data_IF_738593910780
#
_entry.id   IF_738593910780
#
_cell.length_a   1.000
_cell.length_b   1.000
_cell.length_c   1.000
_cell.angle_alpha   90.00
_cell.angle_beta   90.00
_cell.angle_gamma   90.00
#
_symmetry.space_group_name_H-M   'P 1'
#
loop_
_entity.id
_entity.type
_entity.pdbx_description
1 polymer ?
#
# COMPACT_ATOMS: atom_id res chain seq x y z
N UNK A 1 3.94 -0.27 8.19
CA UNK A 1 3.64 0.19 7.28
C UNK A 1 5.28 1.06 6.69
N UNK A 2 5.37 2.25 7.71
CA UNK A 2 6.52 2.95 6.81
C UNK A 2 7.91 2.68 6.34
N UNK A 3 8.18 1.21 7.48
CA UNK A 3 9.32 0.91 7.12
C UNK A 3 9.05 -0.20 5.98
N UNK A 4 7.88 -0.92 6.18
CA UNK A 4 7.88 -2.43 5.31
C UNK A 4 7.53 -1.98 4.09
N UNK A 5 6.90 -1.23 3.53
CA UNK A 5 6.18 -1.32 2.63
C UNK A 5 6.92 -0.63 1.64
N UNK A 6 7.61 0.84 1.63
CA UNK A 6 8.52 1.09 1.04
C UNK A 6 9.50 0.24 0.48
N UNK A 7 10.36 -0.38 1.14
CA UNK A 7 11.18 -1.56 1.80
C UNK A 7 10.87 -3.02 0.25
N UNK A 8 9.87 -3.15 0.49
CA UNK A 8 8.92 -3.96 -0.83
C UNK A 8 9.03 -2.72 -2.35
N UNK A 9 8.01 -2.06 -2.03
CA UNK A 9 8.20 -1.30 -3.24
C UNK A 9 9.10 -0.57 -3.46
N UNK A 10 10.15 0.34 -3.39
CA UNK A 10 11.48 -0.08 -4.08
C UNK A 10 12.29 -0.87 -4.34
N UNK A 11 11.99 -2.28 -4.46
CA UNK A 11 12.31 -3.34 -5.21
C UNK A 11 11.82 -3.48 -6.50
N UNK A 12 10.42 -3.11 -6.44
CA UNK A 12 9.35 -3.38 -7.64
C UNK A 12 10.21 -2.11 -8.28
N UNK A 13 10.02 -0.65 -7.70
CA UNK A 13 10.77 0.05 -8.89
C UNK A 13 12.27 0.30 -9.48
N UNK A 14 13.19 -0.53 -8.54
CA UNK A 14 14.56 -0.94 -8.91
C UNK A 14 14.02 -1.78 -10.10
N UNK A 15 13.10 -2.97 -10.06
CA UNK A 15 13.25 -4.09 -11.17
C UNK A 15 12.79 -3.72 -12.25
N UNK A 16 11.71 -2.49 -12.55
CA UNK A 16 11.53 -1.67 -13.83
C UNK A 16 13.01 -0.81 -14.11
N UNK A 17 13.15 -0.06 -13.19
CA UNK A 17 14.79 0.37 -13.52
C UNK A 17 15.38 -0.66 -14.28
N UNK A 18 15.61 -1.56 -13.90
CA UNK A 18 16.76 -2.42 -14.64
C UNK A 18 15.83 -2.51 -16.20
N UNK A 19 14.87 -3.01 -16.15
CA UNK A 19 13.99 -3.70 -17.44
C UNK A 19 14.02 -2.50 -18.26
N UNK A 20 13.41 -1.12 -17.84
CA UNK A 20 14.03 -0.19 -18.50
C UNK A 20 15.27 0.17 -19.74
N UNK A 21 16.40 -0.52 -18.97
CA UNK A 21 17.72 -0.16 -19.49
C UNK A 21 17.98 -1.73 -20.28
N UNK A 22 17.00 -2.62 -20.23
CA UNK A 22 16.99 -4.24 -20.71
C UNK A 22 18.84 -4.51 -20.55
N UNK A 23 19.17 -5.75 -21.04
CA UNK A 23 20.21 -6.12 -20.35
C UNK A 23 21.46 -5.25 -19.75
N UNK A 24 21.58 -3.67 -20.27
CA UNK A 24 22.28 -3.36 -19.87
C UNK A 24 22.05 -2.55 -18.26
N UNK A 25 21.43 -2.22 -17.80
CA UNK A 25 20.65 -2.29 -16.81
C UNK A 25 21.10 -3.41 -15.66
N UNK A 26 21.53 -4.79 -16.37
CA UNK A 26 22.07 -5.86 -15.75
C UNK A 26 23.35 -5.10 -15.25
N UNK A 27 24.25 -5.00 -16.19
CA UNK A 27 25.56 -4.66 -16.25
C UNK A 27 26.25 -3.67 -14.83
N UNK A 28 27.19 -3.76 -14.61
CA UNK A 28 27.99 -2.41 -13.52
C UNK A 28 28.44 -1.16 -13.75
N UNK A 29 28.15 -0.93 -15.39
CA UNK A 29 28.13 0.45 -15.90
C UNK A 29 26.99 1.26 -14.71
N UNK A 30 25.92 0.41 -15.14
CA UNK A 30 24.69 1.22 -14.53
C UNK A 30 24.41 0.89 -13.24
N UNK A 31 24.17 1.67 -12.33
CA UNK A 31 23.85 1.92 -10.76
C UNK A 31 22.47 1.01 -10.44
N UNK A 32 21.98 0.61 -11.51
CA UNK A 32 20.32 0.25 -10.68
C UNK A 32 20.54 -1.38 -10.44
N UNK A 33 21.48 -2.22 -10.93
CA UNK A 33 21.66 -3.53 -10.51
C UNK A 33 22.37 -3.33 -8.91
N UNK A 34 22.70 -2.36 -8.45
CA UNK A 34 23.56 -2.05 -7.03
C UNK A 34 22.13 -1.69 -6.44
N UNK A 35 21.64 -0.37 -6.80
CA UNK A 35 20.55 -0.14 -6.01
C UNK A 35 19.55 -1.18 -5.44
N UNK A 36 19.19 -1.87 -6.72
CA UNK A 36 18.37 -3.40 -6.61
C UNK A 36 19.31 -3.96 -5.45
N UNK A 37 20.38 -4.74 -5.01
CA UNK A 37 21.53 -5.56 -4.29
C UNK A 37 21.41 -4.68 -3.00
N UNK A 38 21.22 -3.92 -2.82
CA UNK A 38 21.32 -2.70 -1.82
C UNK A 38 19.62 -2.70 -0.89
N UNK A 39 19.17 -2.69 -2.15
CA UNK A 39 17.67 -1.77 -1.16
C UNK A 39 17.18 -3.71 -0.79
N UNK A 40 17.55 -4.42 -1.62
CA UNK A 40 17.32 -5.87 -0.86
C UNK A 40 17.19 -6.48 0.53
N UNK A 41 18.46 -5.72 1.46
CA UNK A 41 18.06 -5.90 2.61
C UNK A 41 16.84 -5.16 3.67
N UNK A 42 16.51 -4.25 3.01
CA UNK A 42 15.67 -3.40 3.25
C UNK A 42 14.61 -4.27 4.16
N UNK A 43 13.95 -4.83 3.32
CA UNK A 43 12.46 -6.02 4.04
C UNK A 43 13.19 -6.93 5.01
N UNK A 44 14.19 -7.40 5.05
CA UNK A 44 14.52 -8.24 6.21
C UNK A 44 15.58 -7.72 7.52
N UNK A 45 16.53 -6.61 7.47
CA UNK A 45 16.62 -6.09 8.82
C UNK A 45 15.62 -5.43 10.03
N UNK A 46 15.88 -5.25 11.03
CA UNK A 46 14.80 -4.89 11.81
C UNK A 46 13.78 -4.98 11.91
N UNK A 47 13.38 -6.54 11.99
CA UNK A 47 12.35 -7.05 11.73
C UNK A 47 11.42 -7.38 10.42
N UNK A 48 11.78 -8.75 10.10
CA UNK A 48 11.08 -9.10 8.31
C UNK A 48 9.87 -8.20 8.15
N UNK A 49 9.44 -7.80 6.47
CA UNK A 49 8.51 -8.29 6.64
C UNK A 49 7.23 -8.60 7.19
N UNK A 50 7.04 -9.87 7.14
CA UNK A 50 6.33 -10.72 7.90
C UNK A 50 6.10 -10.45 9.32
N UNK A 51 7.15 -9.85 9.76
CA UNK A 51 7.00 -10.14 11.48
C UNK A 51 6.22 -8.64 11.71
N UNK A 52 6.44 -7.54 10.74
CA UNK A 52 5.66 -6.13 10.50
C UNK A 52 3.99 -6.58 9.99
N UNK A 53 4.35 -7.15 9.17
CA UNK A 53 2.77 -7.42 9.16
C UNK A 53 1.74 -7.93 9.80
N UNK A 54 2.43 -8.77 10.92
CA UNK A 54 1.86 -9.26 12.22
C UNK A 54 1.90 -8.89 13.23
N UNK A 55 2.92 -7.69 13.49
CA UNK A 55 2.69 -6.45 14.28
C UNK A 55 1.12 -5.58 14.04
N UNK A 56 1.30 -5.41 12.74
CA UNK A 56 0.65 -4.47 12.38
C UNK A 56 -0.91 -4.53 12.69
N UNK A 57 -1.21 -6.42 11.90
CA UNK A 57 -2.61 -6.93 12.13
C UNK A 57 -3.08 -6.92 13.36
N UNK A 58 -1.97 -7.75 14.04
CA UNK A 58 -1.91 -8.41 15.60
C UNK A 58 -2.13 -7.57 16.73
N UNK A 59 -1.28 -6.01 16.54
CA UNK A 59 -1.56 -4.96 17.48
C UNK A 59 -2.18 -3.69 16.73
N UNK A 60 -1.37 -3.20 16.06
CA UNK A 60 -1.31 -1.84 15.66
C UNK A 60 -2.91 -1.51 15.73
N UNK A 61 -3.44 -2.22 14.83
CA UNK A 61 -4.63 -1.79 14.25
C UNK A 61 -5.76 -1.69 15.33
N UNK A 62 -5.25 -2.26 16.30
CA UNK A 62 -6.27 -2.74 17.50
C UNK A 62 -5.74 -1.93 18.69
N UNK A 63 -4.79 -0.98 18.64
CA UNK A 63 -4.34 -0.40 19.71
C UNK A 63 -5.39 0.57 20.37
N UNK A 64 -5.49 0.24 21.70
CA UNK A 64 -6.00 1.21 22.43
C UNK A 64 -7.82 1.42 21.50
N UNK A 65 -8.26 -0.05 21.89
CA UNK A 65 -9.45 -0.53 21.54
C UNK A 65 -9.38 -0.01 20.20
N UNK A 66 -8.47 0.26 19.04
CA UNK A 66 -8.83 0.87 17.46
C UNK A 66 -8.86 2.41 17.27
N UNK A 67 -8.45 3.30 18.13
CA UNK A 67 -8.30 4.38 18.44
C UNK A 67 -7.38 5.48 17.23
N UNK A 68 -6.79 4.52 16.70
CA UNK A 68 -5.62 4.47 15.73
C UNK A 68 -5.81 4.40 14.41
N UNK A 69 -7.21 3.59 14.58
CA UNK A 69 -7.93 3.77 13.05
C UNK A 69 -8.58 5.10 13.01
N UNK A 70 -9.67 5.75 13.79
CA UNK A 70 -10.09 6.20 14.12
C UNK A 70 -9.50 7.66 13.58
N UNK A 71 -8.22 8.10 14.24
CA UNK A 71 -7.10 8.61 13.86
C UNK A 71 -7.12 8.89 12.46
N UNK A 72 -6.47 7.80 11.69
CA UNK A 72 -6.37 7.94 10.36
C UNK A 72 -7.22 8.30 9.44
N UNK A 73 -8.42 7.63 9.96
CA UNK A 73 -9.82 8.49 8.89
C UNK A 73 -10.26 9.77 9.82
N UNK A 74 -9.68 10.25 10.83
CA UNK A 74 -9.96 11.94 10.80
C UNK A 74 -8.91 12.14 9.70
N UNK A 75 -7.60 12.03 9.79
CA UNK A 75 -6.74 12.29 8.67
C UNK A 75 -6.71 12.38 7.22
N UNK A 76 -7.49 11.08 7.16
CA UNK A 76 -8.22 10.64 5.55
C UNK A 76 -9.65 12.06 5.39
N UNK A 77 -10.31 12.42 6.01
CA UNK A 77 -11.46 12.80 6.07
C UNK A 77 -11.52 14.27 5.03
N UNK A 78 -10.55 15.29 5.78
CA UNK A 78 -9.95 16.23 5.08
C UNK A 78 -10.22 15.90 3.40
N UNK A 79 -9.34 15.06 3.00
CA UNK A 79 -8.60 14.93 1.58
C UNK A 79 -10.38 14.50 0.43
N UNK A 80 -10.84 13.30 1.20
CA UNK A 80 -12.18 13.39 0.79
C UNK A 80 -12.94 14.51 0.77
N UNK A 81 -13.43 15.30 2.03
CA UNK A 81 -14.27 16.38 1.33
C UNK A 81 -13.76 17.43 0.80
N UNK A 82 -12.47 17.82 -0.03
CA UNK A 82 -11.81 18.62 -1.10
C UNK A 82 -11.68 17.96 -2.25
N UNK A 83 -12.06 16.17 -2.59
CA UNK A 83 -12.29 16.26 -3.41
C UNK A 83 -13.69 16.08 -4.45
N UNK A 84 -14.73 15.56 -3.36
CA UNK A 84 -16.09 15.91 -3.27
C UNK A 84 -16.29 16.82 -4.18
N UNK A 85 -15.36 18.04 -3.96
CA UNK A 85 -15.99 19.01 -4.64
C UNK A 85 -14.98 19.65 -6.07
N UNK A 86 -14.41 18.45 -6.52
CA UNK A 86 -13.53 18.45 -7.54
C UNK A 86 -13.93 17.43 -8.85
N UNK A 87 -14.71 18.21 -9.74
CA UNK A 87 -14.78 17.15 -11.00
C UNK A 87 -13.83 16.42 -11.08
N UNK A 88 -12.86 16.56 -11.49
CA UNK A 88 -11.49 15.69 -12.08
C UNK A 88 -11.15 15.06 -10.84
N UNK A 89 -11.54 15.32 -9.61
CA UNK A 89 -10.88 14.46 -8.19
C UNK A 89 -11.41 13.44 -7.56
N UNK A 90 -12.96 13.68 -7.77
CA UNK A 90 -13.98 13.01 -7.06
C UNK A 90 -14.02 11.61 -6.97
N UNK A 91 -14.03 11.08 -8.31
CA UNK A 91 -14.11 9.36 -8.36
C UNK A 91 -12.81 8.87 -7.53
N UNK A 92 -11.73 9.43 -7.52
CA UNK A 92 -10.12 9.27 -6.51
C UNK A 92 -10.46 9.11 -5.21
N UNK A 93 -11.56 10.41 -4.84
CA UNK A 93 -12.22 10.02 -3.13
C UNK A 93 -12.90 9.13 -3.24
N UNK A 94 -13.89 8.89 -4.09
CA UNK A 94 -15.09 8.19 -3.78
C UNK A 94 -13.84 6.18 -3.67
N UNK A 95 -13.10 6.00 -4.57
CA UNK A 95 -12.62 5.09 -4.63
C UNK A 95 -11.38 5.09 -3.07
N UNK A 96 -11.58 5.86 -2.37
CA UNK A 96 -10.09 6.16 -1.29
C UNK A 96 -11.16 5.88 -0.60
N UNK A 97 -12.40 6.13 -0.45
CA UNK A 97 -13.43 6.42 0.47
C UNK A 97 -13.89 4.89 1.19
N UNK A 98 -14.04 3.89 -0.41
CA UNK A 98 -14.07 2.66 -0.97
C UNK A 98 -13.49 1.72 0.44
N UNK A 99 -12.20 1.85 -0.35
CA UNK A 99 -10.73 0.67 -0.10
C UNK A 99 -11.09 1.25 1.65
N UNK A 100 -10.82 2.41 1.92
CA UNK A 100 -11.44 2.39 3.75
C UNK A 100 -11.98 1.64 4.31
N UNK A 101 -13.09 2.06 3.77
CA UNK A 101 -13.93 0.88 4.51
C UNK A 101 -14.57 -0.17 4.29
N UNK A 102 -13.64 -0.64 3.26
CA UNK A 102 -13.39 -2.50 2.75
C UNK A 102 -12.39 -2.76 3.99
N UNK A 103 -10.98 -1.63 4.10
CA UNK A 103 -10.09 -2.34 5.23
C UNK A 103 -10.49 -2.12 6.77
N UNK A 104 -11.45 -0.86 7.22
CA UNK A 104 -12.55 -1.21 8.42
C UNK A 104 -13.07 -2.49 8.41
N UNK A 105 -13.85 -3.26 7.21
CA UNK A 105 -14.59 -4.33 7.02
C UNK A 105 -13.92 -5.71 7.45
N UNK A 106 -12.47 -5.50 6.54
CA UNK A 106 -11.55 -6.61 6.75
C UNK A 106 -10.85 -6.58 8.17
N UNK A 107 -10.97 -6.11 8.91
CA UNK A 107 -10.29 -5.11 10.29
C UNK A 107 -11.52 -6.21 11.13
N UNK A 108 -12.20 -5.91 11.42
CA UNK A 108 -13.70 -6.21 11.67
C UNK A 108 -13.68 -7.93 11.70
N UNK A 109 -13.64 -8.44 10.27
CA UNK A 109 -13.98 -9.56 10.31
C UNK A 109 -12.82 -9.95 10.83
N UNK A 110 -11.22 -10.34 10.76
CA UNK A 110 -10.14 -11.00 11.26
C UNK A 110 -10.79 -10.44 12.71
N UNK A 111 -10.85 -9.76 13.07
CA UNK A 111 -11.48 -10.08 14.84
C UNK A 111 -11.98 -10.69 15.71
N UNK A 112 -13.14 -11.19 14.33
CA UNK A 112 -13.99 -12.26 15.00
C UNK A 112 -13.44 -13.23 14.70
N UNK A 113 -12.06 -14.00 14.35
CA UNK A 113 -11.74 -15.29 13.88
C UNK A 113 -10.76 -15.27 15.35
N UNK A 114 -10.95 -16.38 16.12
CA UNK A 114 -11.15 -16.30 17.27
C UNK A 114 -9.29 -17.24 17.48
N UNK A 115 -9.38 -18.15 16.32
CA UNK A 115 -8.09 -18.97 16.37
C UNK A 115 -6.79 -17.85 15.92
N UNK A 116 -5.71 -17.44 16.74
CA UNK A 116 -4.84 -16.72 16.26
C UNK A 116 -4.09 -17.06 15.43
N UNK A 117 -3.91 -18.16 15.22
CA UNK A 117 -2.76 -18.36 13.70
C UNK A 117 -3.86 -18.28 12.39
N UNK A 118 -5.43 -18.73 12.40
CA UNK A 118 -5.90 -18.43 11.55
C UNK A 118 -5.86 -16.67 11.13
N UNK A 119 -6.29 -15.84 11.87
CA UNK A 119 -6.27 -14.80 12.49
C UNK A 119 -4.89 -14.12 11.51
N UNK A 120 -4.19 -14.19 11.85
CA UNK A 120 -2.96 -13.70 11.59
C UNK A 120 -2.37 -14.59 10.14
N UNK A 121 -2.32 -15.49 9.68
CA UNK A 121 -1.87 -16.34 8.46
C UNK A 121 -1.73 -15.48 6.98
N UNK A 122 -2.54 -14.02 6.93
CA UNK A 122 -2.39 -13.51 6.00
C UNK A 122 -2.21 -11.63 6.55
N UNK A 123 -1.56 -11.90 7.41
CA UNK A 123 -1.14 -10.68 7.99
C UNK A 123 -0.11 -9.66 6.58
N UNK A 124 0.72 -10.38 6.21
CA UNK A 124 1.10 -9.90 5.53
C UNK A 124 1.08 -9.04 4.29
N UNK A 125 -0.29 -10.09 3.61
CA UNK A 125 -1.20 -9.24 2.34
C UNK A 125 -1.59 -8.12 2.76
N UNK A 126 -2.25 -8.08 4.06
CA UNK A 126 -2.79 -6.99 4.60
C UNK A 126 -2.09 -5.71 4.64
N UNK A 127 -0.75 -5.93 5.55
CA UNK A 127 0.37 -4.64 5.68
C UNK A 127 0.43 -3.83 4.17
N UNK A 128 0.75 -5.02 2.62
CA UNK A 128 0.32 -4.73 1.84
C UNK A 128 -0.74 -3.93 1.26
N UNK A 129 -1.93 -4.22 1.66
CA UNK A 129 -2.88 -3.54 0.97
C UNK A 129 -3.05 -2.42 1.69
N UNK A 130 -2.81 -1.56 3.04
CA UNK A 130 -2.93 -1.24 3.98
C UNK A 130 -2.19 0.01 3.45
N UNK A 131 -0.48 -0.39 3.27
CA UNK A 131 0.40 0.65 2.69
C UNK A 131 0.11 1.08 1.65
N UNK A 132 -0.93 0.50 0.20
CA UNK A 132 -1.39 1.14 -0.52
C UNK A 132 -2.72 2.51 -0.14
N UNK A 133 -3.37 2.05 0.78
CA UNK A 133 -4.51 2.73 0.85
C UNK A 133 -4.37 4.57 1.48
N UNK A 134 -2.66 3.93 2.48
CA UNK A 134 -1.80 5.40 3.05
C UNK A 134 -1.40 6.31 1.36
N UNK A 135 -0.94 5.50 0.66
CA UNK A 135 -0.11 5.79 -0.61
C UNK A 135 -1.40 6.41 -1.38
N UNK A 136 -2.52 6.04 -1.23
CA UNK A 136 -3.43 6.27 -2.01
C UNK A 136 -3.90 7.93 -1.85
N UNK A 137 -4.13 7.92 -0.47
CA UNK A 137 -4.28 9.12 0.40
C UNK A 137 -3.00 9.86 0.26
N UNK A 138 -1.97 10.00 0.50
CA UNK A 138 -1.18 11.02 0.07
C UNK A 138 -1.31 11.24 -1.30
N UNK A 139 -1.20 10.49 -2.39
CA UNK A 139 -1.42 10.88 -4.07
C UNK A 139 -2.75 11.94 -3.71
N UNK A 140 -3.55 11.56 -3.05
CA UNK A 140 -5.09 12.60 -3.34
C UNK A 140 -4.89 14.02 -2.79
N UNK A 141 -4.17 14.05 -1.74
CA UNK A 141 -3.69 14.99 -1.04
C UNK A 141 -2.50 16.01 -1.88
N UNK A 142 -1.31 15.67 -2.59
CA UNK A 142 -1.09 16.07 -3.48
C UNK A 142 -1.41 16.59 -4.96
N UNK A 143 -2.28 15.91 -5.46
CA UNK A 143 -3.26 15.99 -6.46
C UNK A 143 -4.09 17.46 -6.34
N UNK A 144 -4.75 17.55 -5.30
CA UNK A 144 -5.38 18.08 -4.44
C UNK A 144 -4.70 20.01 -4.71
N UNK A 145 -3.74 19.51 -3.95
CA UNK A 145 -2.51 20.70 -3.54
C UNK A 145 -2.26 21.13 -5.20
N UNK A 146 -1.78 19.82 -6.27
CA UNK A 146 -1.26 20.14 -7.38
C UNK A 146 -2.70 21.18 -8.56
N UNK A 147 -3.81 20.84 -7.99
CA UNK A 147 -5.33 21.21 -9.17
C UNK A 147 -5.22 22.66 -8.38
N UNK A 148 -5.11 23.08 -7.10
CA UNK A 148 -4.97 24.49 -6.57
C UNK A 148 -4.34 25.48 -7.33
N UNK A 149 -2.97 24.52 -7.22
CA UNK A 149 -1.83 25.19 -7.65
C UNK A 149 -1.89 25.95 -8.94
N UNK A 150 -2.47 24.92 -9.90
CA UNK A 150 -2.68 25.33 -11.34
C UNK A 150 -4.30 26.47 -11.57
N UNK A 151 -4.83 25.96 -10.64
CA UNK A 151 -5.92 27.48 -10.77
C UNK A 151 -5.09 28.69 -10.48
N UNK A 152 -4.59 28.46 -9.46
CA UNK A 152 -4.02 29.75 -9.03
C UNK A 152 -2.78 30.60 -10.09
N UNK A 153 -2.70 30.05 -11.49
CA UNK A 153 -1.63 30.19 -12.49
C UNK A 153 -0.16 30.17 -12.51
N UNK A 154 0.20 29.43 -11.25
CA UNK A 154 1.87 28.57 -11.25
C UNK A 154 2.04 28.13 -12.40
N UNK A 155 2.43 29.34 -13.67
CA UNK A 155 3.16 28.94 -14.41
C UNK A 155 4.95 28.17 -14.47
N UNK A 156 5.46 28.76 -13.69
CA UNK A 156 6.70 27.69 -13.52
C UNK A 156 6.79 26.37 -13.17
N UNK A 157 5.79 26.16 -12.58
CA UNK A 157 5.67 24.98 -12.44
C UNK A 157 4.62 24.09 -12.64
N UNK A 158 4.13 24.35 -14.03
CA UNK A 158 2.36 23.82 -14.46
C UNK A 158 3.03 22.34 -14.64
N UNK A 159 3.95 21.93 -15.64
CA UNK A 159 4.26 20.56 -15.72
C UNK A 159 4.43 19.87 -15.26
N UNK A 160 5.24 20.26 -14.01
CA UNK A 160 5.33 19.10 -12.33
C UNK A 160 3.89 18.91 -11.94
N UNK A 161 2.79 19.75 -11.87
CA UNK A 161 1.81 19.61 -11.00
C UNK A 161 0.67 19.29 -12.36
N UNK A 162 0.86 19.01 -13.57
CA UNK A 162 0.05 18.30 -14.53
C UNK A 162 0.96 16.59 -14.15
N UNK A 163 2.50 16.54 -14.11
CA UNK A 163 2.52 15.42 -13.56
C UNK A 163 2.12 14.51 -12.23
N UNK A 164 2.51 15.74 -11.34
CA UNK A 164 1.29 15.02 -10.17
C UNK A 164 0.07 14.50 -9.89
N UNK A 165 -0.94 15.16 -10.62
CA UNK A 165 -2.28 14.74 -10.98
C UNK A 165 -2.29 13.68 -11.98
N UNK A 166 -1.26 13.06 -13.36
CA UNK A 166 -1.32 11.87 -13.70
C UNK A 166 -1.04 10.90 -13.05
N UNK A 167 0.39 11.18 -11.82
CA UNK A 167 1.01 10.27 -11.12
C UNK A 167 -0.17 9.37 -10.42
N UNK A 168 -1.29 10.81 -9.65
CA UNK A 168 -2.06 10.08 -8.62
C UNK A 168 -3.32 9.26 -9.60
N UNK A 169 -3.42 9.84 -10.31
CA UNK A 169 -4.56 8.96 -11.82
C UNK A 169 -3.99 7.57 -11.92
N UNK A 170 -2.45 7.33 -12.30
CA UNK A 170 -2.14 6.15 -12.78
C UNK A 170 -1.87 5.00 -11.48
N UNK A 171 -1.99 5.83 -9.83
CA UNK A 171 -1.89 4.98 -8.95
C UNK A 171 -3.34 4.81 -8.59
N UNK A 172 -3.93 5.44 -8.56
CA UNK A 172 -5.10 5.11 -8.57
C UNK A 172 -6.53 3.52 -9.37
N UNK A 173 -5.55 4.17 -10.49
CA UNK A 173 -6.07 3.00 -11.91
C UNK A 173 -5.47 1.56 -11.93
N UNK A 174 -3.75 1.97 -11.51
CA UNK A 174 -3.27 0.60 -11.44
C UNK A 174 -2.82 -0.33 -10.33
N UNK A 175 -2.55 0.34 -8.99
CA UNK A 175 -2.01 -0.04 -7.79
C UNK A 175 -3.32 0.39 -6.61
N UNK A 176 -4.08 0.97 -6.79
CA UNK A 176 -5.25 0.39 -5.81
C UNK A 176 -5.77 -0.46 -5.52
N UNK A 177 -6.37 -0.93 -6.74
CA UNK A 177 -7.25 -2.37 -7.10
C UNK A 177 -6.71 -3.56 -6.85
N UNK A 178 -5.26 -3.49 -6.47
CA UNK A 178 -4.65 -4.91 -5.95
C UNK A 178 -4.55 -4.83 -4.53
N UNK A 179 -4.92 -3.31 -3.62
CA UNK A 179 -5.44 -3.27 -2.48
C UNK A 179 -6.35 -4.16 -2.13
N UNK A 180 -7.67 -4.19 -3.25
CA UNK A 180 -9.03 -4.76 -2.44
C UNK A 180 -9.07 -6.15 -3.01
N UNK A 181 -8.28 -6.46 -3.69
CA UNK A 181 -7.50 -8.18 -3.94
C UNK A 181 -7.41 -8.90 -2.86
N UNK A 182 -6.23 -7.98 -2.30
CA UNK A 182 -5.31 -8.38 -1.13
C UNK A 182 -6.18 -8.42 0.01
N UNK A 183 -7.20 -7.35 0.14
CA UNK A 183 -8.22 -7.05 1.68
C UNK A 183 -9.45 -8.14 1.22
N UNK A 184 -9.88 -8.33 0.27
CA UNK A 184 -10.61 -9.14 0.23
C UNK A 184 -10.07 -10.87 -0.22
N UNK A 185 -9.07 -10.81 0.25
CA UNK A 185 -8.28 -12.33 0.71
C UNK A 185 -8.07 -12.64 1.95
N UNK A 186 -7.58 -11.18 2.06
CA UNK A 186 -7.21 -11.24 3.88
C UNK A 186 -8.66 -11.75 4.80
N UNK A 187 -10.01 -11.05 4.34
CA UNK A 187 -11.48 -11.05 4.92
C UNK A 187 -11.67 -12.67 4.95
N UNK A 188 -11.18 -13.70 3.36
CA UNK A 188 -11.82 -14.59 3.70
C UNK A 188 -11.23 -15.83 4.92
N UNK A 189 -10.13 -15.27 5.69
CA UNK A 189 -9.32 -16.11 6.35
C UNK A 189 -9.08 -17.49 5.96
N UNK A 190 -8.87 -17.65 4.75
CA UNK A 190 -8.88 -19.14 4.30
C UNK A 190 -7.43 -19.91 4.66
N UNK A 191 -7.45 -20.75 5.08
CA UNK A 191 -6.85 -21.66 5.53
C UNK A 191 -6.28 -22.48 4.26
N UNK A 192 -5.83 -22.01 2.99
CA UNK A 192 -4.75 -23.17 1.94
C UNK A 192 -3.95 -23.05 2.83
N UNK A 193 -2.91 -22.27 3.50
CA UNK A 193 -1.33 -21.91 3.91
C UNK A 193 -1.46 -22.65 5.35
N UNK A 194 -2.10 -22.98 5.84
CA UNK A 194 -2.73 -23.50 7.31
C UNK A 194 -2.75 -25.13 7.23
N UNK A 195 -3.36 -25.31 6.30
CA UNK A 195 -3.83 -26.59 6.55
C UNK A 195 -3.36 -27.97 5.53
N UNK A 196 -2.48 -27.68 4.65
CA UNK A 196 -1.03 -28.53 4.40
C UNK A 196 -0.38 -29.05 5.73
N UNK A 197 0.26 -30.23 5.47
CA UNK A 197 1.04 -31.11 6.58
C UNK A 197 2.97 -30.61 5.96
N UNK A 198 3.56 -30.75 6.74
CA UNK A 198 5.13 -30.32 6.32
C UNK A 198 5.57 -31.66 5.13
N UNK A 199 4.84 -32.93 5.63
CA UNK A 199 5.50 -33.99 4.92
C UNK A 199 4.83 -33.91 3.52
N UNK A 200 3.83 -33.29 2.88
CA UNK A 200 3.38 -32.75 1.73
C UNK A 200 4.54 -32.39 0.84
N UNK A 201 5.25 -31.59 1.74
CA UNK A 201 6.49 -30.47 0.47
C UNK A 201 7.79 -31.18 0.64
N UNK A 202 8.32 -32.10 1.99
CA UNK A 202 9.36 -32.32 1.97
C UNK A 202 9.52 -33.95 1.59
N UNK A 203 8.66 -34.60 1.24
CA UNK A 203 8.36 -35.96 0.70
C UNK A 203 8.88 -37.26 1.07
N UNK A 204 9.14 -36.52 2.72
CA UNK A 204 9.43 -37.52 3.65
C UNK A 204 8.60 -37.10 5.13
#
# INVERSE_FOLDING_TARGET
>A
MPKSWPSEYTLEANKHAIQILGGYGYTREYQVERLYRDHRLNPIHEGSHGIHGLDLLGRKVNLAGGATLTIMEQEIQPALEAAAVNEMLAEMGESLADIWQLTKRTIETVNQQADTVTRLSSATPFLDAFGHVAIAWLWLRQALIAKQALQNGAQADTEFYKGKVAACQFFYRYHLPQAAEKLRYVASQDRSVLDPQASWFTGV
#
